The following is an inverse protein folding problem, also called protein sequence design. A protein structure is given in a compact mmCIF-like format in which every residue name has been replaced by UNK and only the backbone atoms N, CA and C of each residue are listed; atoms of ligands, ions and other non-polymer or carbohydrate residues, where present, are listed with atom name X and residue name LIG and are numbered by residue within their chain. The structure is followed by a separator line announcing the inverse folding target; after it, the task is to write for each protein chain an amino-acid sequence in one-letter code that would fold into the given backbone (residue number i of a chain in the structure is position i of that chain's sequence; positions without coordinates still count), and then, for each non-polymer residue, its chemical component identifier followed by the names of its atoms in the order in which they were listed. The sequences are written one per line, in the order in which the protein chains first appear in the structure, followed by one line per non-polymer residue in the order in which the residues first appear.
data_IF_195373049666
#
_entry.id   IF_195373049666
#
_cell.length_a   1.000
_cell.length_b   1.000
_cell.length_c   1.000
_cell.angle_alpha   90.00
_cell.angle_beta   90.00
_cell.angle_gamma   90.00
#
_symmetry.space_group_name_H-M   'P 1'
#
loop_
_entity.id
_entity.type
_entity.pdbx_description
1 polymer ?
#
# COMPACT_ATOMS: atom_id res chain seq x y z
N UNK A 1 2.42 -10.86 -5.31
CA UNK A 1 1.93 -9.97 -6.13
C UNK A 1 1.22 -9.39 -6.68
N UNK A 2 1.33 -8.30 -7.59
CA UNK A 2 0.05 -7.51 -7.77
C UNK A 2 -0.51 -7.96 -8.66
N UNK A 3 -2.11 -8.51 -8.87
CA UNK A 3 -3.14 -9.20 -9.34
C UNK A 3 -3.65 -8.04 -10.28
N UNK A 4 -4.44 -7.03 -9.51
CA UNK A 4 -5.03 -6.07 -10.58
C UNK A 4 -4.60 -4.49 -9.77
N UNK A 5 -5.09 -3.61 -10.73
CA UNK A 5 -3.99 -2.39 -10.49
C UNK A 5 -5.34 -1.35 -11.54
N UNK A 6 -5.19 0.05 -10.72
CA UNK A 6 -5.90 1.30 -11.09
C UNK A 6 -4.88 2.88 -10.96
N UNK A 7 -6.61 3.77 -11.24
CA UNK A 7 -5.93 5.10 -10.59
C UNK A 7 -6.68 5.69 -10.10
N UNK A 8 -6.55 6.19 -9.30
CA UNK A 8 -7.50 7.04 -8.47
C UNK A 8 -6.62 7.98 -8.19
N UNK A 9 -7.62 8.94 -8.31
CA UNK A 9 -7.32 10.80 -7.74
C UNK A 9 -7.30 11.22 -6.09
N UNK A 10 -6.15 11.48 -5.96
CA UNK A 10 -5.70 12.24 -4.39
C UNK A 10 -5.76 13.35 -4.49
N UNK A 11 -6.67 14.13 -3.28
CA UNK A 11 -6.73 15.23 -2.76
C UNK A 11 -5.09 15.94 -2.84
N UNK A 12 -4.77 17.40 -2.85
CA UNK A 12 -3.43 17.38 -2.89
C UNK A 12 -3.08 17.95 -0.88
N UNK A 13 -1.79 17.72 -0.35
CA UNK A 13 -1.60 17.11 1.44
C UNK A 13 -2.68 16.25 1.66
N UNK A 14 -3.15 15.19 1.21
CA UNK A 14 -3.58 13.94 2.04
C UNK A 14 -2.52 13.41 2.82
N UNK A 15 -1.56 13.13 2.18
CA UNK A 15 -0.45 12.05 2.81
C UNK A 15 -0.17 12.77 4.32
N UNK A 16 -0.01 14.35 4.33
CA UNK A 16 0.01 14.84 5.75
C UNK A 16 -1.02 15.04 6.40
N UNK A 17 -2.58 14.78 5.61
CA UNK A 17 -3.71 15.10 6.54
C UNK A 17 -3.54 13.56 7.19
N UNK A 18 -3.29 12.43 6.52
CA UNK A 18 -3.26 11.02 7.18
C UNK A 18 -2.10 11.11 8.41
N UNK A 19 -1.16 11.28 8.20
CA UNK A 19 -0.04 11.55 9.50
C UNK A 19 -0.46 12.32 10.66
N UNK A 20 -1.62 12.99 10.58
CA UNK A 20 -2.06 13.82 11.66
C UNK A 20 -3.08 12.54 12.28
N UNK A 21 -3.64 11.61 12.05
CA UNK A 21 -4.73 11.16 12.57
C UNK A 21 -4.36 9.68 13.16
N UNK A 22 -2.68 9.54 12.56
CA UNK A 22 -2.37 8.26 12.35
C UNK A 22 -2.28 7.98 14.64
N UNK A 23 -2.03 6.46 14.85
CA UNK A 23 -1.72 6.29 16.16
C UNK A 23 -1.08 5.39 16.79
N UNK A 24 -0.27 5.13 17.56
CA UNK A 24 0.03 6.34 18.60
C UNK A 24 0.97 7.45 17.74
N UNK A 25 1.89 8.76 18.47
CA UNK A 25 2.31 9.66 17.40
C UNK A 25 3.04 9.17 16.60
N UNK A 26 2.77 9.88 15.31
CA UNK A 26 3.56 9.66 13.59
C UNK A 26 5.17 9.46 13.96
N UNK A 27 5.87 8.49 13.86
CA UNK A 27 7.33 9.12 14.32
C UNK A 27 8.16 8.87 12.85
N UNK A 28 8.55 9.51 11.63
CA UNK A 28 8.94 9.66 10.62
C UNK A 28 10.06 8.27 10.93
N UNK A 29 9.40 7.44 9.67
CA UNK A 29 10.07 6.60 9.12
C UNK A 29 11.40 6.40 8.58
N UNK A 30 12.64 6.21 9.57
CA UNK A 30 14.37 6.88 9.17
C UNK A 30 15.07 5.35 8.64
N UNK A 31 14.33 4.01 9.34
CA UNK A 31 15.20 3.07 9.11
C UNK A 31 14.33 1.79 9.25
N UNK A 32 14.78 0.82 8.13
CA UNK A 32 13.99 -0.33 8.39
C UNK A 32 13.37 -0.99 7.55
N UNK A 33 12.55 -2.17 7.54
CA UNK A 33 11.55 -2.46 6.28
C UNK A 33 10.45 -1.35 6.16
N UNK A 34 9.17 -2.00 6.80
CA UNK A 34 7.89 -1.06 7.09
C UNK A 34 7.41 -0.89 7.99
N UNK A 35 7.07 0.22 8.67
CA UNK A 35 5.78 0.68 9.21
C UNK A 35 4.47 0.29 9.08
N UNK A 36 3.89 0.19 10.50
CA UNK A 36 2.18 0.56 9.90
C UNK A 36 1.60 0.87 11.22
N UNK A 37 0.77 2.17 10.83
CA UNK A 37 0.17 2.98 11.42
C UNK A 37 -1.54 2.65 11.55
N UNK A 38 -1.60 2.49 12.92
CA UNK A 38 -3.80 2.71 12.94
C UNK A 38 -3.78 4.38 12.69
N UNK A 39 -5.24 4.28 12.06
CA UNK A 39 -5.86 5.45 11.84
C UNK A 39 -7.14 6.11 12.66
N UNK A 40 -7.01 6.74 13.65
CA UNK A 40 -7.67 7.33 14.84
C UNK A 40 -9.19 7.33 13.91
N UNK A 41 -10.08 6.88 14.39
CA UNK A 41 -11.73 6.94 13.47
C UNK A 41 -11.64 6.44 12.58
N UNK A 42 -10.79 5.59 11.92
CA UNK A 42 -10.71 4.88 11.23
C UNK A 42 -10.28 3.57 11.12
N UNK A 43 -10.90 2.52 11.43
CA UNK A 43 -10.38 1.25 11.89
C UNK A 43 -10.26 0.20 10.65
N UNK A 44 -10.10 0.47 9.32
CA UNK A 44 -10.32 -0.39 8.22
C UNK A 44 -9.21 0.21 7.47
N UNK A 45 -8.55 0.96 7.92
CA UNK A 45 -7.23 1.57 7.13
C UNK A 45 -6.36 1.75 8.10
N UNK A 46 -4.91 1.66 7.28
CA UNK A 46 -3.71 1.44 7.77
C UNK A 46 -2.88 2.35 6.90
N UNK A 47 -1.80 3.19 7.68
CA UNK A 47 -0.66 3.53 6.83
C UNK A 47 0.45 2.84 6.71
N UNK A 48 0.91 2.46 5.71
CA UNK A 48 1.96 1.89 5.56
C UNK A 48 3.05 2.75 4.87
N UNK A 49 4.41 2.88 6.04
CA UNK A 49 5.63 3.48 5.29
C UNK A 49 6.87 2.63 5.53
N UNK A 50 7.64 2.41 4.53
CA UNK A 50 9.38 1.75 4.52
C UNK A 50 10.12 2.89 3.48
N UNK A 51 11.29 2.27 3.34
CA UNK A 51 12.15 2.16 2.53
C UNK A 51 12.42 1.25 2.04
N UNK A 52 12.31 -0.17 1.76
CA UNK A 52 11.93 -1.52 1.64
C UNK A 52 11.12 -2.58 2.25
N UNK A 53 11.12 -3.33 1.81
CA UNK A 53 10.19 -4.80 2.08
C UNK A 53 11.04 -5.57 1.69
N UNK A 54 11.66 -6.71 2.29
CA UNK A 54 12.35 -7.96 1.69
C UNK A 54 11.39 -8.96 1.11
N UNK A 55 11.96 -9.76 0.42
CA UNK A 55 11.03 -11.00 -0.23
C UNK A 55 10.29 -11.69 0.98
N UNK A 56 9.38 -11.40 1.16
CA UNK A 56 8.19 -12.74 2.26
C UNK A 56 7.04 -12.71 1.40
N UNK A 57 5.89 -13.38 1.85
CA UNK A 57 4.89 -13.93 1.52
C UNK A 57 4.21 -13.52 3.63
N UNK A 58 2.95 -13.46 3.08
CA UNK A 58 2.19 -13.18 4.60
C UNK A 58 1.83 -14.45 5.23
N UNK A 59 1.80 -15.45 4.55
CA UNK A 59 1.28 -16.76 5.01
C UNK A 59 -0.13 -17.13 4.77
N UNK A 60 -0.99 -15.54 4.75
CA UNK A 60 -1.99 -16.05 4.15
C UNK A 60 -2.92 -15.38 2.63
N UNK A 61 -3.71 -16.41 2.27
CA UNK A 61 -4.53 -16.79 1.49
C UNK A 61 -5.45 -15.58 1.33
N UNK A 62 -5.00 -14.24 0.59
CA UNK A 62 -5.90 -12.98 0.66
C UNK A 62 -5.37 -12.32 -0.19
N UNK A 63 -5.98 -11.07 -0.38
CA UNK A 63 -5.56 -10.02 -0.96
C UNK A 63 -5.44 -8.46 -0.13
N UNK A 64 -4.41 -7.78 -0.57
CA UNK A 64 -4.15 -6.22 0.80
C UNK A 64 -4.39 -5.09 -0.54
N UNK A 65 -5.78 -4.47 -0.99
CA UNK A 65 -6.02 -2.95 -1.38
C UNK A 65 -4.87 -2.51 -0.69
N UNK A 66 -4.07 -1.63 -2.03
CA UNK A 66 -3.09 -0.46 -1.31
C UNK A 66 -3.15 0.71 -2.59
N UNK A 67 -3.20 1.86 -1.95
CA UNK A 67 -3.59 3.49 -2.55
C UNK A 67 -1.66 3.89 -2.45
N UNK A 68 -1.51 3.89 -3.24
CA UNK A 68 0.07 4.34 -2.72
C UNK A 68 -0.01 6.19 -2.82
N UNK A 69 0.08 6.96 -2.32
CA UNK A 69 -0.03 8.17 -1.09
C UNK A 69 1.23 9.18 -1.33
N UNK A 70 2.55 8.28 -1.39
CA UNK A 70 3.59 8.75 -1.78
C UNK A 70 4.97 8.02 -2.39
N UNK A 71 5.39 8.14 -3.58
CA UNK A 71 6.20 7.32 -4.07
C UNK A 71 7.60 8.34 -3.99
N UNK A 72 8.17 9.07 -3.42
CA UNK A 72 9.47 10.20 -3.57
C UNK A 72 9.95 9.90 -4.97
N UNK A 73 10.09 10.70 -5.84
CA UNK A 73 11.27 10.30 -7.09
C UNK A 73 10.70 9.69 -7.98
N UNK A 74 9.57 8.99 -7.48
CA UNK A 74 9.07 7.50 -8.60
C UNK A 74 10.02 6.62 -7.89
N UNK A 75 11.06 6.07 -7.09
CA UNK A 75 11.85 5.30 -6.92
C UNK A 75 11.32 4.05 -6.49
N UNK A 76 10.15 3.76 -5.78
CA UNK A 76 9.90 2.35 -4.96
C UNK A 76 9.10 2.11 -5.90
N UNK A 77 9.66 0.55 -6.37
CA UNK A 77 8.72 -0.34 -6.89
C UNK A 77 8.13 -1.17 -5.87
N UNK A 78 7.05 -1.58 -5.67
CA UNK A 78 6.29 -2.82 -5.25
C UNK A 78 6.38 -3.77 -6.44
N UNK A 79 7.50 -5.33 -6.08
CA UNK A 79 6.63 -6.24 -7.04
C UNK A 79 6.23 -7.80 -6.22
N UNK A 80 5.95 -8.46 -7.17
CA UNK A 80 6.35 -9.89 -6.94
C UNK A 80 6.38 -10.81 -7.62
N UNK A 81 6.51 -12.28 -6.86
CA UNK A 81 7.31 -13.59 -7.95
C UNK A 81 6.02 -14.78 -7.66
N UNK A 82 5.78 -15.02 -9.04
CA UNK A 82 5.49 -16.25 -9.36
C UNK A 82 5.97 -17.56 -9.37
N UNK A 83 6.94 -18.60 -7.99
CA UNK A 83 7.45 -19.24 -8.48
C UNK A 83 8.89 -18.15 -8.82
N UNK A 84 9.71 -19.27 -10.39
CA UNK A 84 10.79 -18.40 -10.65
C UNK A 84 10.74 -16.95 -11.36
N UNK A 85 9.36 -16.97 -11.72
CA UNK A 85 9.20 -15.17 -12.78
C UNK A 85 8.84 -14.37 -11.75
N UNK A 86 9.66 -13.18 -11.98
CA UNK A 86 9.72 -11.56 -11.17
C UNK A 86 8.64 -11.32 -12.22
N UNK A 87 7.54 -10.42 -11.23
CA UNK A 87 6.62 -9.59 -12.21
C UNK A 87 7.58 -8.14 -12.73
N UNK A 88 7.63 -7.86 -13.93
CA UNK A 88 7.78 -6.74 -14.43
C UNK A 88 7.22 -5.49 -13.85
N UNK A 89 7.59 -4.77 -13.08
CA UNK A 89 6.92 -3.50 -12.05
C UNK A 89 7.60 -2.48 -12.53
N UNK A 90 6.87 -1.40 -12.87
CA UNK A 90 7.41 -0.18 -12.83
C UNK A 90 6.95 0.58 -11.27
N UNK A 91 8.06 1.66 -11.13
CA UNK A 91 7.31 2.66 -9.88
C UNK A 91 5.91 2.45 -10.03
N UNK A 92 5.58 2.40 -8.49
CA UNK A 92 3.95 3.22 -8.59
C UNK A 92 3.74 4.56 -8.09
N UNK A 93 3.20 5.66 -9.34
CA UNK A 93 3.47 7.11 -8.80
C UNK A 93 2.10 6.96 -7.89
N UNK A 94 1.90 8.43 -6.97
CA UNK A 94 0.90 8.80 -6.24
C UNK A 94 -0.06 8.38 -7.00
N UNK A 95 -1.10 7.60 -6.25
CA UNK A 95 -2.75 7.85 -7.21
C UNK A 95 -2.99 6.11 -7.57
N UNK A 96 -1.92 5.64 -7.34
CA UNK A 96 -1.81 4.11 -7.95
C UNK A 96 -2.37 3.02 -6.70
N UNK A 97 -3.83 2.63 -7.07
CA UNK A 97 -4.15 1.65 -6.66
C UNK A 97 -3.54 0.06 -6.86
N UNK A 98 -3.53 -0.51 -6.18
CA UNK A 98 -2.40 -1.81 -6.53
C UNK A 98 -3.71 -3.27 -5.31
N UNK A 99 -3.95 -4.27 -6.29
CA UNK A 99 -4.50 -4.90 -5.16
C UNK A 99 -3.35 -6.32 -5.23
N UNK A 100 -2.54 -6.34 -4.41
CA UNK A 100 -0.95 -6.74 -3.87
C UNK A 100 -2.01 -8.65 -3.38
N UNK A 101 -1.65 -9.72 -3.98
CA UNK A 101 -1.78 -10.99 -3.59
C UNK A 101 -0.58 -11.50 -2.73
N UNK A 102 -1.10 -10.99 -0.97
CA UNK A 102 0.05 -11.09 -0.07
C UNK A 102 0.52 -12.80 0.14
N UNK A 103 -0.29 -13.77 -0.14
CA UNK A 103 -0.18 -14.83 -0.22
C UNK A 103 1.67 -15.24 -1.07
N UNK A 104 1.64 -15.02 -2.48
CA UNK A 104 2.29 -14.83 -3.52
C UNK A 104 3.71 -14.00 -2.69
N UNK A 105 4.97 -14.52 -2.84
CA UNK A 105 6.09 -13.89 -2.72
C UNK A 105 6.13 -12.83 -3.47
N UNK A 106 6.97 -11.58 -2.43
CA UNK A 106 6.14 -9.74 -2.80
C UNK A 106 7.31 -9.10 -1.75
N UNK A 107 7.69 -7.92 -2.75
CA UNK A 107 8.83 -7.24 -2.08
C UNK A 107 8.83 -5.92 -2.47
N UNK A 108 9.08 -4.71 -1.64
CA UNK A 108 9.02 -2.86 -2.16
C UNK A 108 10.79 -2.97 -2.20
N UNK A 109 10.98 -2.45 -3.65
CA UNK A 109 12.95 -1.67 -3.35
C UNK A 109 12.74 -0.30 -3.94
N UNK A 110 13.72 0.06 -3.90
CA UNK A 110 14.58 1.07 -4.79
C UNK A 110 15.05 0.89 -5.68
N UNK A 111 14.85 2.11 -6.53
CA UNK A 111 15.42 1.34 -7.92
C UNK A 111 16.86 2.52 -7.62
N UNK A 112 17.05 3.27 -6.95
CA UNK A 112 18.48 3.49 -6.13
C UNK A 112 17.97 3.43 -4.85
N UNK A 113 19.15 2.32 -4.18
CA UNK A 113 19.06 2.38 -2.69
C UNK A 113 19.93 3.45 -1.95
N UNK A 114 20.52 4.05 -2.60
CA UNK A 114 21.13 4.98 -2.19
C UNK A 114 21.43 6.86 -2.23
N UNK A 115 20.11 6.40 -3.03
CA UNK A 115 19.51 8.20 -3.48
C UNK A 115 18.72 9.29 -2.48
N UNK A 116 18.68 8.40 -0.93
CA UNK A 116 18.07 8.86 -0.02
C UNK A 116 16.75 9.38 -0.14
N UNK A 117 16.12 8.91 -0.90
CA UNK A 117 14.64 10.10 -1.90
C UNK A 117 13.69 9.95 -0.54
N UNK A 118 13.89 8.97 0.76
CA UNK A 118 13.14 9.39 1.75
C UNK A 118 11.74 8.32 1.97
N UNK A 119 11.10 7.64 2.42
CA UNK A 119 10.13 6.80 2.55
C UNK A 119 9.37 7.07 1.57
N UNK A 120 8.34 5.50 1.47
CA UNK A 120 7.45 5.31 0.32
C UNK A 120 5.90 5.31 1.52
N UNK A 121 4.88 5.78 1.18
CA UNK A 121 3.65 5.44 2.10
C UNK A 121 2.39 5.04 0.30
N UNK A 122 2.17 4.00 1.78
CA UNK A 122 0.97 3.53 0.73
C UNK A 122 -0.50 3.56 1.83
N UNK A 123 -1.64 4.13 1.40
CA UNK A 123 -2.75 3.62 2.08
C UNK A 123 -3.39 2.29 2.13
N UNK A 124 -3.41 1.37 3.35
CA UNK A 124 -3.88 0.01 3.25
C UNK A 124 -5.26 -0.34 3.47
N UNK A 125 -6.59 -0.81 2.65
CA UNK A 125 -7.72 -0.85 3.27
C UNK A 125 -8.09 -2.80 3.57
N UNK A 126 -8.76 -2.45 4.45
CA UNK A 126 -9.48 -4.33 4.78
C UNK A 126 -10.22 -3.88 6.18
N UNK A 127 -11.59 -4.60 5.74
CA UNK A 127 -12.85 -4.76 7.04
C UNK A 127 -11.96 -5.39 7.90
N UNK A 128 -12.50 -4.33 8.92
CA UNK A 128 -11.21 -4.55 10.46
C UNK A 128 -10.08 -4.94 10.31
N UNK A 129 -9.58 -4.26 9.52
CA UNK A 129 -7.66 -4.29 8.94
C UNK A 129 -7.23 -5.90 8.83
N UNK A 130 -8.04 -7.08 8.39
CA UNK A 130 -7.85 -8.22 8.19
C UNK A 130 -7.81 -8.40 6.59
N UNK A 131 -6.83 -9.05 6.21
CA UNK A 131 -6.40 -9.48 4.80
C UNK A 131 -8.01 -9.65 4.27
N UNK A 132 -8.44 -9.78 2.30
CA UNK A 132 -9.71 -10.40 2.38
C UNK A 132 -9.54 -11.66 1.52
N UNK A 133 -10.24 -12.60 1.82
CA UNK A 133 -9.52 -14.14 1.46
C UNK A 133 -9.67 -14.29 0.29
N UNK A 134 -9.08 -15.08 -0.31
CA UNK A 134 -8.90 -15.47 -1.80
C UNK A 134 -10.15 -16.47 -1.89
N UNK A 135 -10.49 -17.11 -1.15
CA UNK A 135 -12.24 -17.95 -0.74
C UNK A 135 -13.47 -17.18 -1.30
N UNK A 136 -13.44 -16.03 -1.30
CA UNK A 136 -14.62 -14.86 -0.97
C UNK A 136 -14.70 -14.01 -2.22
N UNK A 137 -13.18 -13.64 -2.30
CA UNK A 137 -13.01 -12.22 -3.23
C UNK A 137 -11.83 -12.79 -4.46
N UNK A 138 -12.58 -11.92 -5.64
CA UNK A 138 -11.42 -12.03 -6.58
C UNK A 138 -11.25 -10.60 -6.85
N UNK A 139 -9.90 -10.44 -7.66
CA UNK A 139 -9.29 -9.62 -7.58
C UNK A 139 -9.53 -7.91 -8.30
N UNK A 140 -10.28 -8.64 -9.53
CA UNK A 140 -10.93 -6.99 -9.71
C UNK A 140 -12.10 -6.62 -8.75
N UNK A 141 -12.98 -7.73 -8.19
CA UNK A 141 -14.03 -7.18 -7.38
C UNK A 141 -13.42 -6.55 -5.96
N UNK A 142 -12.46 -6.78 -5.51
CA UNK A 142 -11.44 -6.47 -4.81
C UNK A 142 -11.40 -5.07 -5.34
N UNK A 143 -11.03 -4.96 -6.34
CA UNK A 143 -10.44 -3.34 -6.83
C UNK A 143 -11.64 -2.21 -7.38
N UNK A 144 -12.39 -2.80 -7.15
CA UNK A 144 -13.92 -2.19 -7.30
C UNK A 144 -13.94 -1.74 -6.32
N UNK A 145 -14.68 -2.37 -4.87
CA UNK A 145 -14.76 -2.03 -4.11
C UNK A 145 -13.81 -1.70 -3.26
N UNK A 146 -12.48 -1.63 -2.96
CA UNK A 146 -11.50 -0.85 -2.50
C UNK A 146 -11.27 0.28 -3.20
N UNK A 147 -11.25 0.54 -4.58
CA UNK A 147 -11.77 2.10 -4.39
C UNK A 147 -12.74 2.77 -4.19
N UNK A 148 -13.86 2.50 -4.38
CA UNK A 148 -15.02 3.18 -3.94
C UNK A 148 -15.07 3.62 -1.85
N UNK A 149 -14.14 2.49 -1.44
CA UNK A 149 -13.74 2.88 0.14
C UNK A 149 -12.56 3.93 -0.26
N UNK A 150 -11.64 3.94 -0.95
CA UNK A 150 -10.51 4.78 -0.98
C UNK A 150 -11.15 6.41 -1.19
N UNK A 151 -11.96 6.60 -2.34
CA UNK A 151 -12.82 7.73 -2.93
C UNK A 151 -13.80 8.13 -1.57
N UNK A 152 -14.28 7.35 -1.03
CA UNK A 152 -15.10 7.74 0.36
C UNK A 152 -14.19 8.39 1.28
N UNK A 153 -13.30 7.71 1.92
CA UNK A 153 -12.32 8.02 2.94
C UNK A 153 -11.38 9.15 2.21
N UNK A 154 -11.20 9.67 1.30
CA UNK A 154 -10.65 10.50 0.85
C UNK A 154 -11.51 12.07 0.33
N UNK A 155 -12.83 11.30 0.94
CA UNK A 155 -13.74 12.81 0.52
C UNK A 155 -14.18 13.22 1.74
N UNK A 156 -13.89 12.31 2.67
CA UNK A 156 -14.36 12.88 4.48
C UNK A 156 -12.90 13.63 4.64
N UNK A 157 -11.82 13.28 4.34
CA UNK A 157 -10.68 14.21 4.86
C UNK A 157 -10.33 15.90 3.87
N UNK A 158 -11.51 15.86 3.06
CA UNK A 158 -11.25 17.25 2.35
C UNK A 158 -12.10 18.12 3.01
#
# INVERSE_FOLDING_TARGET
MIVATTTTPIPPNTYEQIKQIAIPPYQPFTQGYTHTYELKGHPNFRLLEGVAVPPHSDGIAGYRPILMLHNPGNNYIVRGTAGQKAQACSPQPRGTLIILDIDAQHEVHGQDPNGNHGAWAGLAWAPGGQPLPKSEWEPEKVLGVARDEFEGFLGELG
#
